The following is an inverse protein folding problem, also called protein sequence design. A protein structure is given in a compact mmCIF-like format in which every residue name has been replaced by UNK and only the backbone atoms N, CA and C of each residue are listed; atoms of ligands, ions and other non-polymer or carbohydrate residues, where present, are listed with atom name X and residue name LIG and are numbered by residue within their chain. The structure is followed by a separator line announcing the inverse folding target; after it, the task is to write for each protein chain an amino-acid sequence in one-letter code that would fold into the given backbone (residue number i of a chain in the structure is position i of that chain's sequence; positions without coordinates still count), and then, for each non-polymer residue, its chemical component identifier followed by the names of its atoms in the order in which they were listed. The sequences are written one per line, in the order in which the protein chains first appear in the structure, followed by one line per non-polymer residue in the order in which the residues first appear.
data_IF_795476991964
#
_entry.id   IF_795476991964
#
_cell.length_a   1.000
_cell.length_b   1.000
_cell.length_c   1.000
_cell.angle_alpha   90.00
_cell.angle_beta   90.00
_cell.angle_gamma   90.00
#
_symmetry.space_group_name_H-M   'P 1'
#
loop_
_entity.id
_entity.type
_entity.pdbx_description
1 polymer ?
#
# COMPACT_ATOMS: atom_id res chain seq x y z
N UNK A 1 -31.71 21.13 42.78
CA UNK A 1 -30.49 21.01 41.74
C UNK A 1 -29.80 19.59 41.21
N UNK A 2 -30.45 19.55 39.88
CA UNK A 2 -30.35 18.14 39.21
C UNK A 2 -29.06 18.13 38.35
N UNK A 3 -28.43 17.30 39.14
CA UNK A 3 -26.73 16.94 38.74
C UNK A 3 -26.64 16.12 37.10
N UNK A 4 -26.37 16.79 36.37
CA UNK A 4 -26.07 16.45 35.08
C UNK A 4 -25.29 15.21 34.90
N UNK A 5 -25.27 14.17 34.41
CA UNK A 5 -24.47 13.05 34.03
C UNK A 5 -23.87 13.30 32.93
N UNK A 6 -23.01 13.24 32.91
CA UNK A 6 -22.12 12.73 31.30
C UNK A 6 -21.42 11.83 31.47
N UNK A 7 -22.51 11.05 30.09
CA UNK A 7 -21.98 9.86 29.20
C UNK A 7 -20.85 10.09 28.67
N UNK A 8 -20.08 9.70 29.04
CA UNK A 8 -18.71 9.56 28.52
C UNK A 8 -18.94 8.56 27.43
N UNK A 9 -18.82 8.46 25.99
CA UNK A 9 -18.75 7.99 25.31
C UNK A 9 -17.37 6.90 24.87
N UNK A 10 -17.40 5.64 24.55
CA UNK A 10 -16.58 4.88 25.13
C UNK A 10 -15.62 5.02 24.01
N UNK A 11 -13.96 5.08 24.16
CA UNK A 11 -13.08 5.65 23.23
C UNK A 11 -12.91 4.28 22.49
N UNK A 12 -12.98 4.36 21.03
CA UNK A 12 -12.79 2.76 20.44
C UNK A 12 -11.16 3.59 20.38
N UNK A 13 -10.51 2.22 20.87
CA UNK A 13 -9.42 2.07 20.96
C UNK A 13 -9.03 1.53 19.10
N UNK A 14 -8.80 2.53 18.01
CA UNK A 14 -7.95 2.20 16.87
C UNK A 14 -6.65 2.13 17.07
N UNK A 15 -7.07 0.46 16.61
CA UNK A 15 -5.99 -0.01 16.43
C UNK A 15 -5.43 0.02 15.21
N UNK A 16 -4.12 0.67 14.93
CA UNK A 16 -3.54 0.73 13.60
C UNK A 16 -3.84 0.03 12.98
N UNK A 17 -4.34 -0.42 11.32
CA UNK A 17 -4.28 -1.38 10.49
C UNK A 17 -3.22 -2.29 10.79
N UNK A 18 -3.11 -3.75 10.39
CA UNK A 18 -1.67 -4.08 10.37
C UNK A 18 -1.05 -3.84 9.09
N UNK A 19 0.06 -3.31 9.55
CA UNK A 19 1.05 -3.00 8.35
C UNK A 19 0.97 -3.51 7.22
N UNK A 20 0.49 -3.30 6.27
CA UNK A 20 0.26 -4.04 5.11
C UNK A 20 1.71 -4.31 4.60
N UNK A 21 2.42 -5.79 4.19
CA UNK A 21 3.80 -6.21 4.31
C UNK A 21 4.71 -5.41 3.05
N UNK A 22 5.35 -4.49 3.34
CA UNK A 22 5.99 -3.61 3.26
C UNK A 22 7.25 -4.78 3.22
N UNK A 23 6.84 -5.62 1.54
CA UNK A 23 8.36 -6.37 1.10
C UNK A 23 9.52 -5.53 1.19
N UNK A 24 10.59 -5.55 2.65
CA UNK A 24 11.28 -5.69 3.43
C UNK A 24 12.14 -6.66 3.15
N UNK A 25 12.15 -7.36 1.95
CA UNK A 25 13.47 -8.17 2.18
C UNK A 25 14.46 -7.33 2.06
N UNK A 26 15.01 -7.78 3.28
CA UNK A 26 16.29 -6.99 3.21
C UNK A 26 17.23 -7.86 2.04
N UNK A 27 17.52 -7.13 0.94
CA UNK A 27 18.85 -7.22 0.36
C UNK A 27 19.90 -7.19 1.00
N UNK A 28 20.10 -8.38 1.45
CA UNK A 28 21.88 -8.34 1.95
C UNK A 28 22.62 -8.48 1.04
N UNK A 29 23.26 -7.42 0.75
CA UNK A 29 24.13 -6.93 -0.29
C UNK A 29 25.07 -7.76 -0.03
N UNK A 30 26.04 -8.44 -0.27
CA UNK A 30 26.91 -9.33 0.33
C UNK A 30 28.36 -7.76 0.30
N UNK A 31 29.07 -7.82 1.52
CA UNK A 31 30.43 -7.01 2.48
C UNK A 31 31.10 -6.83 0.59
N UNK A 32 31.49 -5.70 0.09
CA UNK A 32 32.44 -5.69 -0.79
C UNK A 32 33.49 -6.20 -0.90
N UNK A 33 34.04 -6.76 0.51
CA UNK A 33 35.76 -7.44 0.67
C UNK A 33 35.10 -8.83 -0.01
N UNK A 34 33.89 -9.45 0.47
CA UNK A 34 33.20 -11.16 -0.03
C UNK A 34 33.33 -11.14 -1.53
N UNK A 35 32.94 -10.31 -2.44
CA UNK A 35 32.31 -9.93 -3.69
C UNK A 35 34.40 -9.71 -4.23
N UNK A 36 35.01 -8.93 -3.68
CA UNK A 36 36.43 -9.00 -4.41
C UNK A 36 37.38 -10.45 -4.29
N UNK A 37 37.18 -10.90 -3.31
CA UNK A 37 37.86 -12.63 -3.38
C UNK A 37 37.26 -13.42 -4.42
N UNK A 38 36.26 -13.47 -5.02
CA UNK A 38 35.32 -14.06 -6.04
C UNK A 38 35.71 -13.80 -7.34
N UNK A 39 35.63 -12.26 -7.68
CA UNK A 39 36.00 -11.74 -8.44
C UNK A 39 37.44 -11.93 -9.46
N UNK A 40 38.40 -12.16 -8.30
CA UNK A 40 39.67 -11.76 -8.70
C UNK A 40 39.93 -13.88 -9.58
N UNK A 41 39.28 -14.95 -9.86
CA UNK A 41 39.15 -15.76 -10.50
C UNK A 41 38.74 -15.67 -12.06
N UNK A 42 38.79 -15.95 -12.87
CA UNK A 42 38.74 -16.01 -14.10
C UNK A 42 37.05 -15.24 -14.82
N UNK A 43 37.30 -15.15 -16.11
CA UNK A 43 36.19 -14.37 -16.71
C UNK A 43 34.70 -15.18 -16.36
N UNK A 44 35.12 -16.31 -16.35
CA UNK A 44 33.91 -17.50 -16.61
C UNK A 44 33.51 -17.51 -14.71
N UNK A 45 33.98 -17.11 -13.91
CA UNK A 45 33.63 -17.49 -12.53
C UNK A 45 32.55 -16.55 -12.09
N UNK A 46 33.13 -15.22 -12.52
CA UNK A 46 32.03 -14.10 -12.41
C UNK A 46 30.58 -14.21 -12.74
N UNK A 47 30.35 -14.56 -14.02
CA UNK A 47 28.88 -14.84 -14.59
C UNK A 47 28.34 -16.07 -13.73
N UNK A 48 28.88 -17.32 -13.05
CA UNK A 48 28.35 -18.04 -12.05
C UNK A 48 27.86 -17.55 -10.59
N UNK A 49 28.85 -16.80 -10.60
CA UNK A 49 28.47 -15.64 -9.40
C UNK A 49 27.61 -14.61 -9.38
N UNK A 50 27.53 -14.27 -9.93
CA UNK A 50 26.23 -13.16 -10.60
C UNK A 50 25.01 -14.29 -10.62
N UNK A 51 24.46 -15.05 -11.25
CA UNK A 51 23.90 -16.12 -11.42
C UNK A 51 22.98 -16.59 -10.04
N UNK A 52 23.94 -17.10 -8.79
CA UNK A 52 23.67 -17.50 -7.40
C UNK A 52 23.94 -16.26 -6.40
N UNK A 53 24.27 -15.14 -6.58
CA UNK A 53 24.24 -13.83 -5.90
C UNK A 53 23.32 -12.82 -5.59
N UNK A 54 23.19 -12.74 -7.83
CA UNK A 54 22.40 -11.44 -7.57
C UNK A 54 21.17 -12.23 -8.42
N UNK A 55 20.09 -12.54 -7.23
CA UNK A 55 18.69 -12.61 -7.97
C UNK A 55 18.48 -11.15 -8.15
N UNK A 56 17.67 -11.50 -10.01
CA UNK A 56 17.00 -10.43 -9.98
C UNK A 56 15.43 -10.42 -9.67
N UNK A 57 15.04 -9.17 -9.47
CA UNK A 57 13.90 -9.01 -8.62
C UNK A 57 13.00 -9.90 -9.41
N UNK A 58 12.12 -10.55 -8.97
CA UNK A 58 10.48 -11.35 -9.70
C UNK A 58 10.31 -10.51 -10.36
N UNK A 59 9.33 -10.90 -11.54
CA UNK A 59 8.33 -9.92 -12.33
C UNK A 59 7.70 -9.18 -11.73
N UNK A 60 7.03 -9.73 -10.45
CA UNK A 60 5.82 -9.23 -9.23
C UNK A 60 6.80 -8.16 -8.64
N UNK A 61 7.87 -8.12 -8.28
CA UNK A 61 8.46 -7.23 -6.90
C UNK A 61 9.02 -6.34 -8.24
N UNK A 62 9.36 -6.49 -9.30
CA UNK A 62 9.98 -5.00 -10.33
C UNK A 62 8.49 -4.50 -10.27
N UNK A 63 7.84 -5.16 -10.98
CA UNK A 63 6.31 -4.64 -10.87
C UNK A 63 5.49 -3.75 -9.34
N UNK A 64 5.59 -4.08 -8.71
CA UNK A 64 5.16 -3.48 -7.12
C UNK A 64 6.09 -2.18 -6.88
N UNK A 65 7.25 -2.59 -6.93
CA UNK A 65 8.39 -1.40 -7.34
C UNK A 65 8.12 -0.22 -8.20
N UNK A 66 7.46 -0.41 -9.24
CA UNK A 66 7.05 0.62 -10.60
C UNK A 66 5.30 0.84 -10.50
N UNK A 67 4.87 0.48 -9.68
CA UNK A 67 3.35 1.26 -9.73
C UNK A 67 3.44 2.05 -8.42
N UNK A 68 2.32 2.84 -8.74
CA UNK A 68 2.50 3.85 -7.45
C UNK A 68 1.31 2.74 -6.52
N UNK A 69 1.61 3.33 -5.24
CA UNK A 69 0.30 2.48 -4.22
C UNK A 69 -1.00 2.28 -4.61
N UNK A 70 -1.55 2.91 -5.25
CA UNK A 70 -2.65 3.42 -5.50
C UNK A 70 -2.84 2.12 -6.82
N UNK A 71 -2.39 2.03 -7.42
CA UNK A 71 -2.12 0.98 -8.50
C UNK A 71 -1.86 -0.44 -7.80
N UNK A 72 -0.95 -0.52 -6.97
CA UNK A 72 -0.57 -1.80 -6.15
C UNK A 72 -2.00 -2.18 -5.60
N UNK A 73 -2.57 -1.25 -4.55
CA UNK A 73 -3.87 -1.89 -3.67
C UNK A 73 -4.76 -2.34 -4.61
N UNK A 74 -4.93 -1.82 -6.00
CA UNK A 74 -6.02 -2.21 -6.87
C UNK A 74 -5.71 -3.38 -7.18
N UNK A 75 -4.61 -3.94 -7.53
CA UNK A 75 -4.00 -5.05 -8.33
C UNK A 75 -4.49 -6.29 -7.44
N UNK A 76 -4.30 -6.34 -5.69
CA UNK A 76 -4.42 -6.99 -4.72
C UNK A 76 -6.12 -6.94 -4.92
N UNK A 77 -6.64 -5.76 -4.49
CA UNK A 77 -8.02 -5.89 -4.59
C UNK A 77 -8.49 -6.69 -5.81
N UNK A 78 -8.27 -6.92 -6.83
CA UNK A 78 -8.50 -7.07 -8.14
C UNK A 78 -8.18 -8.97 -7.98
N UNK A 79 -6.97 -9.24 -7.26
CA UNK A 79 -6.39 -10.50 -7.13
C UNK A 79 -7.32 -11.43 -6.18
N UNK A 80 -7.55 -10.69 -4.70
CA UNK A 80 -8.63 -11.49 -4.13
C UNK A 80 -9.59 -11.52 -4.55
N UNK A 81 -10.62 -11.10 -5.45
CA UNK A 81 -11.72 -10.84 -6.07
C UNK A 81 -12.52 -10.18 -4.90
N UNK A 82 -11.68 -8.97 -4.61
CA UNK A 82 -12.68 -7.85 -4.09
C UNK A 82 -13.20 -6.64 -5.30
N UNK A 83 -14.26 -7.08 -5.88
CA UNK A 83 -14.33 -6.32 -7.26
C UNK A 83 -15.67 -5.20 -7.00
N UNK A 84 -16.17 -5.16 -6.06
CA UNK A 84 -17.20 -4.41 -5.01
C UNK A 84 -16.11 -3.12 -4.72
N UNK A 85 -15.22 -3.72 -3.91
CA UNK A 85 -14.45 -2.87 -2.85
C UNK A 85 -13.51 -2.01 -3.94
N UNK A 86 -12.62 -2.63 -5.10
CA UNK A 86 -12.35 -2.06 -6.46
C UNK A 86 -13.36 -0.71 -6.34
N UNK A 87 -14.05 -1.23 -7.19
CA UNK A 87 -15.31 0.12 -7.80
C UNK A 87 -15.52 1.04 -7.05
N UNK A 88 -15.96 0.80 -4.83
CA UNK A 88 -15.92 2.02 -4.20
C UNK A 88 -15.12 2.42 -3.96
N UNK A 89 -13.75 2.26 -4.03
CA UNK A 89 -12.41 2.91 -4.14
C UNK A 89 -12.67 4.00 -4.96
N UNK A 90 -12.09 3.25 -6.48
CA UNK A 90 -12.42 4.25 -7.75
C UNK A 90 -13.51 5.27 -7.31
N UNK A 91 -14.83 5.01 -7.40
CA UNK A 91 -15.70 6.23 -6.68
C UNK A 91 -15.57 6.83 -6.04
N UNK A 92 -14.65 6.97 -5.06
CA UNK A 92 -14.78 7.79 -3.54
C UNK A 92 -13.32 8.55 -4.46
N UNK A 93 -12.72 8.11 -5.23
CA UNK A 93 -11.21 8.55 -5.96
C UNK A 93 -11.84 9.79 -6.59
N UNK A 94 -12.97 9.66 -7.29
CA UNK A 94 -13.40 10.51 -8.55
C UNK A 94 -14.36 11.66 -7.60
N UNK A 95 -15.22 11.06 -6.68
CA UNK A 95 -16.03 11.73 -5.89
C UNK A 95 -15.32 12.62 -5.25
N UNK A 96 -13.59 12.90 -4.20
CA UNK A 96 -13.12 13.71 -4.10
C UNK A 96 -12.10 14.38 -5.28
N UNK A 97 -12.20 14.06 -6.30
CA UNK A 97 -11.34 15.31 -7.22
C UNK A 97 -12.59 15.69 -7.69
N UNK A 98 -13.63 15.60 -8.02
CA UNK A 98 -14.93 16.53 -8.37
C UNK A 98 -15.57 17.39 -7.36
N UNK A 99 -15.24 16.77 -5.87
CA UNK A 99 -15.28 18.02 -5.25
C UNK A 99 -14.34 19.04 -4.78
N UNK A 100 -13.00 18.61 -5.05
CA UNK A 100 -11.66 19.55 -5.29
C UNK A 100 -12.05 20.37 -6.61
N UNK A 101 -12.31 20.11 -7.36
CA UNK A 101 -12.49 20.70 -8.84
C UNK A 101 -13.48 21.67 -8.43
N UNK A 102 -14.36 21.33 -8.00
CA UNK A 102 -16.10 22.06 -7.96
C UNK A 102 -15.29 23.53 -6.81
N UNK A 103 -14.91 23.13 -5.30
CA UNK A 103 -14.22 24.04 -4.73
C UNK A 103 -13.20 25.00 -5.61
N UNK A 104 -12.17 24.43 -6.52
CA UNK A 104 -11.42 25.55 -7.15
C UNK A 104 -10.20 25.63 -6.02
N UNK A 105 -9.34 26.43 -6.51
CA UNK A 105 -8.00 26.50 -6.00
C UNK A 105 -7.61 27.43 -4.63
N UNK A 106 -8.62 28.18 -4.63
CA UNK A 106 -8.76 28.62 -3.42
C UNK A 106 -8.96 27.68 -2.32
N UNK A 107 -9.45 27.04 -2.15
CA UNK A 107 -10.05 26.21 -1.18
C UNK A 107 -9.09 25.70 -0.50
N UNK A 108 -9.55 25.53 0.62
CA UNK A 108 -8.43 24.06 1.38
C UNK A 108 -8.93 22.92 1.06
N UNK A 109 -9.48 22.17 0.77
CA UNK A 109 -9.37 20.84 -0.16
C UNK A 109 -8.59 20.74 -1.11
N UNK A 110 -8.71 22.38 -2.15
CA UNK A 110 -7.75 21.90 -3.27
C UNK A 110 -5.81 22.08 -2.77
N UNK A 111 -5.76 22.94 -1.82
CA UNK A 111 -4.45 22.78 -1.44
C UNK A 111 -4.04 21.60 -0.59
N UNK A 112 -4.93 20.59 -0.45
CA UNK A 112 -4.64 19.03 -0.04
C UNK A 112 -4.30 18.41 -0.89
N UNK A 113 -3.44 17.55 -0.48
CA UNK A 113 -2.75 16.40 -1.39
C UNK A 113 -3.86 15.49 -2.24
N UNK A 114 -3.67 15.23 -3.29
CA UNK A 114 -4.97 14.05 -4.18
C UNK A 114 -4.91 12.83 -3.28
N UNK A 115 -6.42 12.63 -3.40
CA UNK A 115 -6.34 11.19 -2.44
C UNK A 115 -5.70 9.98 -2.63
N UNK A 116 -5.70 9.95 -3.75
CA UNK A 116 -4.20 8.88 -4.74
C UNK A 116 -3.12 9.16 -4.32
N UNK A 117 -2.31 10.32 -3.45
CA UNK A 117 -1.18 10.89 -3.58
C UNK A 117 -1.36 10.55 -1.57
N UNK A 118 -1.96 10.37 -1.09
CA UNK A 118 -2.09 9.93 0.53
C UNK A 118 -2.41 8.60 1.13
N UNK A 119 -0.76 7.67 1.10
CA UNK A 119 -0.92 6.06 1.16
C UNK A 119 -1.43 5.77 2.53
N UNK A 120 -1.33 6.25 3.55
CA UNK A 120 -2.42 6.36 4.81
C UNK A 120 -3.44 6.47 4.87
N UNK A 121 -4.08 6.82 3.95
CA UNK A 121 -5.70 7.28 3.59
C UNK A 121 -6.42 6.00 2.46
N UNK A 122 -5.38 5.22 1.67
CA UNK A 122 -5.78 4.60 0.36
C UNK A 122 -5.78 3.08 1.53
N UNK A 123 -4.65 3.31 2.58
CA UNK A 123 -4.42 2.06 3.30
C UNK A 123 -6.05 1.66 4.00
N UNK A 124 -6.29 3.38 4.60
CA UNK A 124 -7.65 2.75 5.74
C UNK A 124 -8.75 2.90 4.58
N UNK A 125 -9.02 3.06 3.48
CA UNK A 125 -9.77 2.76 2.42
C UNK A 125 -9.66 1.38 1.78
N UNK A 126 -8.79 0.40 1.73
CA UNK A 126 -8.29 -0.54 0.99
C UNK A 126 -8.57 -1.65 2.30
N UNK A 127 -8.88 -1.04 3.63
CA UNK A 127 -9.14 -2.10 4.77
C UNK A 127 -10.41 -2.19 4.95
N UNK A 128 -11.42 -0.99 5.17
CA UNK A 128 -12.44 -1.05 5.40
C UNK A 128 -13.34 -1.86 4.48
N UNK A 129 -13.03 -0.88 3.18
CA UNK A 129 -14.00 -1.62 1.63
C UNK A 129 -13.48 -3.05 1.88
N UNK A 130 -12.29 -4.00 1.85
CA UNK A 130 -12.59 -4.82 1.67
C UNK A 130 -13.08 -6.01 2.89
N UNK A 131 -12.58 -5.42 4.09
CA UNK A 131 -13.74 -5.76 4.90
C UNK A 131 -15.20 -6.17 4.97
N UNK A 132 -15.59 -4.47 4.49
CA UNK A 132 -17.14 -4.68 4.50
C UNK A 132 -17.35 -5.73 3.37
N UNK A 133 -17.02 -5.92 2.55
CA UNK A 133 -17.60 -6.67 1.29
C UNK A 133 -16.91 -8.32 1.61
N UNK A 134 -15.58 -8.51 2.78
CA UNK A 134 -15.79 -10.02 2.78
C UNK A 134 -16.81 -10.29 4.02
N UNK A 135 -17.27 -9.29 4.41
CA UNK A 135 -18.62 -9.58 5.69
C UNK A 135 -20.00 -9.37 4.71
N UNK A 136 -19.79 -8.92 4.02
CA UNK A 136 -21.01 -9.28 2.50
C UNK A 136 -20.82 -10.92 2.49
N UNK A 137 -20.40 -10.86 2.11
CA UNK A 137 -19.74 -12.55 1.29
C UNK A 137 -19.64 -13.55 2.61
N UNK A 138 -19.42 -13.33 3.51
CA UNK A 138 -19.72 -14.00 4.91
C UNK A 138 -21.14 -14.21 5.27
N UNK A 139 -22.18 -13.81 4.27
CA UNK A 139 -23.87 -13.47 4.32
C UNK A 139 -24.24 -12.48 6.25
N UNK A 140 -23.37 -11.81 6.52
CA UNK A 140 -23.52 -11.10 7.27
C UNK A 140 -24.08 -9.48 7.24
#
# INVERSE_FOLDING_TARGET
MSGVKMSVLPQAILQRPQEHPRFIEQAVCPSLDFARIHLIKDKYGIDDYLAKNIKGLSKQEAAANRNSYKKNICIDMLRQGYHESFSQLFTLIQKWNALREAAGPGSAIWQQKSLEEQPDKLDQLYHFLTRAEAAQRAGH
#
